data_IF_183598129534
#
_entry.id   IF_183598129534
#
_cell.length_a   1.000
_cell.length_b   1.000
_cell.length_c   1.000
_cell.angle_alpha   90.00
_cell.angle_beta   90.00
_cell.angle_gamma   90.00
#
_symmetry.space_group_name_H-M   'P 1'
#
loop_
_entity.id
_entity.type
_entity.pdbx_description
1 polymer ?
#
# COMPACT_ATOMS: atom_id res chain seq x y z
N UNK A 1 -34.42 -25.64 -36.23
CA UNK A 1 -33.57 -24.57 -36.46
C UNK A 1 -33.38 -23.77 -34.85
N UNK A 2 -32.22 -24.13 -34.05
CA UNK A 2 -31.91 -23.86 -32.55
C UNK A 2 -31.71 -21.99 -32.62
N UNK A 3 -32.39 -21.49 -31.93
CA UNK A 3 -32.65 -20.75 -31.27
C UNK A 3 -31.14 -20.18 -30.45
N UNK A 4 -29.99 -20.12 -30.66
CA UNK A 4 -28.56 -20.05 -30.07
C UNK A 4 -29.23 -18.64 -29.05
N UNK A 5 -29.89 -18.50 -28.12
CA UNK A 5 -29.86 -17.48 -27.16
C UNK A 5 -28.34 -17.41 -26.68
N UNK A 6 -27.69 -16.91 -27.01
CA UNK A 6 -26.34 -16.00 -26.84
C UNK A 6 -26.78 -15.29 -26.23
N UNK A 7 -27.75 -15.21 -24.46
CA UNK A 7 -27.58 -14.51 -23.40
C UNK A 7 -26.14 -13.53 -23.15
N UNK A 8 -25.89 -12.87 -23.81
CA UNK A 8 -24.08 -12.26 -23.38
C UNK A 8 -24.47 -11.40 -22.45
N UNK A 9 -23.57 -12.28 -21.33
CA UNK A 9 -23.33 -11.86 -20.21
C UNK A 9 -22.89 -10.88 -20.19
N UNK A 10 -23.05 -9.24 -20.22
CA UNK A 10 -22.33 -8.09 -19.76
C UNK A 10 -22.17 -8.00 -18.85
N UNK A 11 -21.39 -8.45 -17.85
CA UNK A 11 -21.59 -7.79 -16.31
C UNK A 11 -22.10 -6.61 -16.31
N UNK A 12 -23.20 -6.27 -15.73
CA UNK A 12 -23.45 -4.90 -15.55
C UNK A 12 -22.68 -3.85 -14.92
N UNK A 13 -22.74 -2.45 -14.78
CA UNK A 13 -22.11 -1.70 -14.05
C UNK A 13 -22.47 -2.39 -12.04
N UNK A 14 -23.16 -2.55 -11.79
CA UNK A 14 -23.75 -3.70 -10.53
C UNK A 14 -22.74 -4.51 -10.43
N UNK A 15 -22.03 -5.80 -10.97
CA UNK A 15 -20.83 -6.64 -10.54
C UNK A 15 -19.55 -5.64 -10.76
N UNK A 16 -18.85 -4.85 -11.66
CA UNK A 16 -18.20 -3.83 -11.27
C UNK A 16 -18.17 -3.32 -10.33
N UNK A 17 -19.66 -2.70 -9.88
CA UNK A 17 -19.23 -1.77 -8.72
C UNK A 17 -18.99 -2.77 -7.37
N UNK A 18 -19.80 -4.18 -7.09
CA UNK A 18 -19.05 -4.83 -6.23
C UNK A 18 -17.48 -5.40 -6.11
N UNK A 19 -17.40 -5.27 -7.38
CA UNK A 19 -15.84 -5.99 -7.17
C UNK A 19 -14.84 -4.66 -6.75
N UNK A 20 -14.99 -3.44 -7.28
CA UNK A 20 -13.87 -2.65 -6.95
C UNK A 20 -14.31 -2.09 -5.38
N UNK A 21 -15.46 -2.53 -4.79
CA UNK A 21 -15.39 -1.93 -3.19
C UNK A 21 -14.55 -3.60 -2.82
N UNK A 22 -14.70 -5.06 -3.27
CA UNK A 22 -13.78 -5.65 -2.72
C UNK A 22 -12.35 -5.22 -3.02
N UNK A 23 -12.13 -4.75 -3.63
CA UNK A 23 -10.77 -4.61 -4.40
C UNK A 23 -10.27 -3.13 -2.90
N UNK A 24 -11.44 -2.47 -3.16
CA UNK A 24 -11.05 -1.18 -1.57
C UNK A 24 -10.52 -2.24 -0.40
N UNK A 25 -11.49 -2.91 -0.05
CA UNK A 25 -11.40 -3.77 1.57
C UNK A 25 -9.73 -4.10 1.46
N UNK A 26 -9.60 -5.15 0.16
CA UNK A 26 -8.18 -5.55 0.19
C UNK A 26 -6.88 -4.23 0.13
N UNK A 27 -7.32 -3.66 -0.60
CA UNK A 27 -6.41 -2.33 -0.62
C UNK A 27 -6.14 -1.66 1.07
N UNK A 28 -7.26 -1.36 1.75
CA UNK A 28 -7.64 -0.84 2.58
C UNK A 28 -6.70 -1.87 4.08
N UNK A 29 -6.51 -3.03 3.83
CA UNK A 29 -5.79 -3.76 4.70
C UNK A 29 -4.70 -3.94 4.23
N UNK A 30 -3.83 -3.43 2.89
CA UNK A 30 -2.21 -3.97 2.47
C UNK A 30 -2.04 -2.35 3.04
N UNK A 31 -3.17 -1.40 2.96
CA UNK A 31 -2.70 0.21 3.35
C UNK A 31 -2.14 0.00 5.23
N UNK A 32 -3.02 -0.41 5.92
CA UNK A 32 -2.67 -1.00 7.52
C UNK A 32 -1.62 -1.67 7.60
N UNK A 33 -2.07 -2.89 6.73
CA UNK A 33 -0.43 -3.51 6.78
C UNK A 33 0.97 -2.99 6.79
N UNK A 34 1.35 -1.91 5.76
CA UNK A 34 2.39 -1.52 5.05
C UNK A 34 2.51 -0.07 6.99
N UNK A 35 1.58 0.64 6.53
CA UNK A 35 1.79 1.65 8.14
C UNK A 35 2.20 1.04 9.17
N UNK A 36 1.33 -0.03 10.01
CA UNK A 36 2.30 -1.42 10.56
C UNK A 36 3.74 -1.20 10.30
N UNK A 37 3.86 -1.61 9.10
CA UNK A 37 5.25 -1.81 9.00
C UNK A 37 6.25 -0.90 9.22
N UNK A 38 5.81 0.19 8.65
CA UNK A 38 6.70 1.66 8.73
C UNK A 38 6.99 2.33 10.37
N UNK A 39 5.50 1.98 11.30
CA UNK A 39 6.08 1.83 12.77
C UNK A 39 6.75 1.12 13.44
N UNK A 40 6.96 -0.45 13.08
CA UNK A 40 8.03 -1.39 13.30
C UNK A 40 9.66 -1.06 13.00
N UNK A 41 9.59 -0.57 11.70
CA UNK A 41 10.64 0.16 11.27
C UNK A 41 11.21 1.15 11.78
N UNK A 42 10.14 2.14 12.15
CA UNK A 42 10.58 3.74 13.49
C UNK A 42 11.32 3.38 14.38
N UNK A 43 10.89 1.97 15.04
CA UNK A 43 11.16 1.42 16.19
C UNK A 43 12.66 1.09 16.10
N UNK A 44 13.05 0.17 15.16
CA UNK A 44 13.93 -0.74 14.78
C UNK A 44 15.66 1.07 14.51
N UNK A 45 15.04 1.87 13.45
CA UNK A 45 15.62 3.35 13.60
C UNK A 45 16.43 3.75 15.01
N UNK A 46 15.36 3.76 15.50
CA UNK A 46 15.43 4.72 17.04
C UNK A 46 16.84 3.80 17.88
N UNK A 47 16.30 2.26 17.68
CA UNK A 47 17.43 1.54 18.55
C UNK A 47 18.38 1.58 17.93
N UNK A 48 18.71 1.17 16.65
CA UNK A 48 20.13 0.95 15.90
C UNK A 48 20.90 2.07 16.32
N UNK A 49 20.26 3.52 16.08
CA UNK A 49 20.50 4.81 16.55
C UNK A 49 21.40 4.92 17.84
N UNK A 50 20.95 4.79 18.68
CA UNK A 50 21.11 4.48 20.04
C UNK A 50 22.59 3.56 20.58
N UNK A 51 22.64 2.67 19.38
CA UNK A 51 23.84 1.52 19.50
C UNK A 51 24.82 2.09 18.98
N UNK A 52 24.59 2.67 17.67
CA UNK A 52 25.75 3.65 16.87
C UNK A 52 26.19 4.82 17.67
N UNK A 53 25.38 5.43 18.52
CA UNK A 53 25.87 6.69 19.14
C UNK A 53 26.75 6.32 20.77
N UNK A 54 26.56 5.12 20.98
CA UNK A 54 27.16 4.52 22.45
C UNK A 54 28.52 3.56 21.92
N UNK A 55 28.44 3.27 20.64
CA UNK A 55 29.52 2.55 19.99
C UNK A 55 30.45 4.13 19.38
N UNK A 56 30.16 5.01 18.84
CA UNK A 56 31.07 6.09 18.55
C UNK A 56 32.05 7.07 20.00
N UNK A 57 33.19 6.70 19.42
CA UNK A 57 34.05 6.92 20.38
C UNK A 57 34.95 5.98 21.27
N UNK A 58 33.92 4.68 20.83
CA UNK A 58 35.16 3.88 21.65
C UNK A 58 36.32 3.11 20.71
N UNK A 59 37.13 3.09 20.37
CA UNK A 59 38.35 3.12 19.71
C UNK A 59 38.26 1.43 19.76
N UNK A 60 38.47 0.59 20.57
CA UNK A 60 38.13 -0.74 20.72
C UNK A 60 36.92 -1.61 19.81
N UNK A 61 36.34 -0.97 19.06
CA UNK A 61 34.77 -1.24 18.75
C UNK A 61 34.34 -0.82 17.46
N UNK A 62 35.47 0.07 17.06
CA UNK A 62 35.53 0.23 15.52
C UNK A 62 34.71 -0.55 14.58
N UNK A 63 34.83 -1.96 14.31
CA UNK A 63 33.87 -2.97 13.53
C UNK A 63 32.68 -2.94 13.88
N UNK A 64 32.06 -2.98 15.14
CA UNK A 64 30.94 -2.92 15.88
C UNK A 64 30.15 -1.69 15.32
N UNK A 65 30.65 -0.44 15.65
CA UNK A 65 30.00 0.82 15.57
C UNK A 65 30.20 0.75 13.54
N UNK A 66 30.60 0.64 12.95
CA UNK A 66 30.50 0.05 11.47
C UNK A 66 29.55 -0.33 11.23
N UNK A 67 29.55 -1.77 11.68
CA UNK A 67 28.33 -3.03 11.84
C UNK A 67 27.15 -2.33 11.76
N UNK A 68 26.35 -1.37 13.02
CA UNK A 68 25.59 -1.05 13.41
C UNK A 68 24.98 0.24 12.31
N UNK A 69 25.84 1.03 12.01
CA UNK A 69 26.01 2.17 11.48
C UNK A 69 25.36 1.18 9.29
N UNK A 70 26.06 0.16 9.30
CA UNK A 70 25.39 -0.73 7.93
C UNK A 70 24.33 -1.05 8.24
N UNK A 71 23.85 -1.78 9.17
CA UNK A 71 22.67 -1.96 9.95
C UNK A 71 21.57 -0.82 9.85
N UNK A 72 21.94 0.29 10.15
CA UNK A 72 20.90 1.76 10.44
C UNK A 72 20.63 1.99 8.27
N UNK A 73 21.11 1.84 7.83
CA UNK A 73 21.59 2.15 6.55
C UNK A 73 20.22 1.18 6.08
N UNK A 74 20.67 -0.11 6.29
CA UNK A 74 19.70 -1.07 5.56
C UNK A 74 18.52 -1.11 5.81
N UNK A 75 17.76 -0.69 7.21
CA UNK A 75 16.50 -0.35 7.86
C UNK A 75 16.10 0.68 7.46
N UNK A 76 17.16 2.07 7.02
CA UNK A 76 16.61 3.33 6.29
C UNK A 76 16.28 2.85 4.94
N UNK A 77 16.86 2.28 4.24
CA UNK A 77 16.67 1.76 2.55
C UNK A 77 15.45 1.27 2.35
N UNK A 78 14.94 -0.29 3.78
CA UNK A 78 13.91 -0.66 3.85
C UNK A 78 12.88 0.26 3.92
N UNK A 79 12.92 1.33 4.72
CA UNK A 79 11.74 2.48 5.26
C UNK A 79 11.31 3.09 3.98
N UNK A 80 12.10 3.20 3.20
CA UNK A 80 11.77 3.76 1.75
C UNK A 80 11.22 3.29 0.84
N UNK A 81 11.91 1.69 1.06
CA UNK A 81 11.04 1.24 -0.01
C UNK A 81 9.42 0.74 0.30
N UNK A 82 9.24 1.08 2.07
CA UNK A 82 7.84 0.53 2.15
C UNK A 82 6.93 2.20 2.28
N UNK A 83 7.75 3.01 2.36
CA UNK A 83 7.12 4.35 1.84
C UNK A 83 6.60 4.29 0.38
N UNK A 84 7.41 3.90 -0.06
CA UNK A 84 7.11 4.15 -1.88
C UNK A 84 5.76 2.81 -2.31
N UNK A 85 5.88 1.78 -1.25
CA UNK A 85 4.91 1.04 -1.89
C UNK A 85 3.47 1.17 -1.13
N UNK A 86 3.83 2.34 0.34
CA UNK A 86 2.88 3.06 0.98
C UNK A 86 2.23 3.78 -0.28
N UNK A 87 3.07 4.57 -1.16
CA UNK A 87 2.40 5.69 -2.12
C UNK A 87 1.24 5.08 -2.72
N UNK A 88 2.13 4.08 -3.38
CA UNK A 88 1.84 3.06 -4.78
C UNK A 88 0.16 2.54 -4.00
N UNK A 89 0.56 2.20 -3.07
CA UNK A 89 -1.17 1.55 -2.31
C UNK A 89 -2.17 2.94 -2.28
N UNK A 90 -2.10 3.86 -1.69
CA UNK A 90 -2.84 4.95 -1.62
C UNK A 90 -3.35 5.44 -3.25
N UNK A 91 -2.33 5.56 -4.37
CA UNK A 91 -2.86 6.18 -5.41
C UNK A 91 -3.66 4.88 -6.39
N UNK A 92 -3.65 3.53 -5.78
CA UNK A 92 -4.88 2.37 -6.22
C UNK A 92 -5.92 3.02 -5.37
N UNK A 93 -5.45 3.11 -4.45
CA UNK A 93 -7.01 3.29 -3.14
C UNK A 93 -7.73 4.59 -4.01
N UNK A 94 -7.37 5.40 -4.29
CA UNK A 94 -7.85 7.15 -4.78
C UNK A 94 -8.30 6.45 -6.46
N UNK A 95 -7.82 6.07 -7.20
CA UNK A 95 -8.16 5.62 -8.95
C UNK A 95 -9.51 4.64 -8.21
N UNK A 96 -9.61 3.99 -7.60
CA UNK A 96 -10.79 2.43 -7.47
C UNK A 96 -12.10 3.42 -6.68
N UNK A 97 -11.95 4.69 -5.75
CA UNK A 97 -12.87 5.34 -5.44
C UNK A 97 -13.01 6.69 -6.82
N UNK A 98 -12.15 7.18 -7.78
CA UNK A 98 -13.03 7.71 -8.65
C UNK A 98 -13.52 6.99 -9.71
N UNK A 99 -12.94 5.90 -9.85
CA UNK A 99 -13.93 4.99 -10.69
C UNK A 99 -15.13 4.68 -10.14
N UNK A 100 -15.56 4.51 -8.76
CA UNK A 100 -16.89 3.94 -8.16
C UNK A 100 -17.62 5.32 -8.16
N UNK A 101 -16.83 6.83 -8.14
CA UNK A 101 -17.63 7.83 -8.34
C UNK A 101 -18.33 7.59 -9.70
N UNK A 102 -17.65 7.48 -10.54
CA UNK A 102 -18.02 7.92 -12.23
C UNK A 102 -18.99 6.72 -12.80
N UNK A 103 -18.71 5.51 -11.72
CA UNK A 103 -20.27 4.54 -11.95
C UNK A 103 -21.46 4.89 -11.41
N UNK A 104 -21.54 6.11 -10.30
CA UNK A 104 -22.45 6.44 -9.60
C UNK A 104 -23.03 7.74 -10.17
N UNK A 105 -22.34 8.48 -11.19
CA UNK A 105 -22.52 9.61 -12.04
C UNK A 105 -23.58 8.80 -13.16
N UNK A 106 -22.60 7.89 -13.93
CA UNK A 106 -23.68 7.35 -15.14
C UNK A 106 -24.85 6.84 -14.43
N UNK A 107 -25.20 6.37 -13.86
CA UNK A 107 -26.46 5.58 -13.29
C UNK A 107 -27.47 6.87 -12.86
N UNK A 108 -27.25 7.93 -12.22
CA UNK A 108 -27.90 9.25 -11.49
C UNK A 108 -27.87 10.24 -13.42
N UNK A 109 -27.68 10.04 -14.65
CA UNK A 109 -28.22 10.26 -15.74
C UNK A 109 -28.87 10.28 -16.36
N UNK A 110 -28.72 8.33 -16.44
CA UNK A 110 -29.18 7.37 -17.06
C UNK A 110 -31.00 7.48 -16.65
N UNK A 111 -31.07 7.31 -15.20
CA UNK A 111 -32.62 7.56 -14.56
C UNK A 111 -32.87 9.25 -14.90
N UNK A 112 -32.51 10.02 -15.66
CA UNK A 112 -33.19 11.37 -16.00
C UNK A 112 -33.70 11.55 -17.55
N UNK A 113 -34.18 10.20 -18.05
CA UNK A 113 -34.65 10.19 -19.24
C UNK A 113 -35.83 9.61 -19.51
#
# INVERSE_FOLDING_TARGET
MDSFNDSGYFPGNEDLYVDLKGRLVELEEKATKVKHALQLVKGMITTIEREVKQDEGRSSSKEKWIASVQRLANVYFKRNQLQSARDQVLEEIQEVYDELENIAEIQHQGNRK
#
